data_IF_225153652533
#
_entry.id   IF_225153652533
#
_cell.length_a   1.000
_cell.length_b   1.000
_cell.length_c   1.000
_cell.angle_alpha   90.00
_cell.angle_beta   90.00
_cell.angle_gamma   90.00
#
_symmetry.space_group_name_H-M   'P 1'
#
loop_
_entity.id
_entity.type
_entity.pdbx_description
1 polymer ?
#
# COMPACT_ATOMS: atom_id res chain seq x y z
N UNK A 1 -11.30 13.35 -5.01
CA UNK A 1 -9.93 12.74 -6.38
C UNK A 1 -10.60 11.21 -6.80
N UNK A 2 -10.84 11.26 -8.24
CA UNK A 2 -10.66 9.82 -8.80
C UNK A 2 -9.61 9.03 -7.88
N UNK A 3 -9.84 8.00 -7.68
CA UNK A 3 -9.17 6.27 -7.42
C UNK A 3 -8.37 6.10 -8.33
N UNK A 4 -8.88 6.33 -9.73
CA UNK A 4 -7.98 6.02 -11.13
C UNK A 4 -6.71 7.36 -11.52
N UNK A 5 -7.03 8.21 -11.14
CA UNK A 5 -6.24 9.48 -11.59
C UNK A 5 -5.23 9.58 -10.38
N UNK A 6 -5.47 8.55 -8.87
CA UNK A 6 -4.48 8.66 -7.93
C UNK A 6 -3.68 7.38 -7.90
N UNK A 7 -3.84 5.96 -9.05
CA UNK A 7 -3.22 4.77 -9.24
C UNK A 7 -2.95 5.35 -10.83
N UNK A 8 -2.94 6.26 -11.35
CA UNK A 8 -2.18 6.70 -12.38
C UNK A 8 -1.05 7.44 -12.21
N UNK A 9 -1.05 8.59 -11.36
CA UNK A 9 -0.26 9.03 -10.46
C UNK A 9 1.17 8.56 -9.56
N UNK A 10 0.19 7.19 -8.95
CA UNK A 10 1.26 6.52 -8.04
C UNK A 10 2.06 5.31 -8.97
N UNK A 11 1.38 4.66 -10.54
CA UNK A 11 2.33 3.77 -11.59
C UNK A 11 3.17 4.99 -11.96
N UNK A 12 3.44 6.23 -11.80
CA UNK A 12 4.21 7.47 -12.61
C UNK A 12 5.41 7.48 -11.12
N UNK A 13 5.67 7.11 -10.20
CA UNK A 13 6.37 7.18 -8.97
C UNK A 13 5.92 8.68 -8.19
N UNK A 14 4.86 8.89 -8.06
CA UNK A 14 4.38 9.84 -7.54
C UNK A 14 4.10 9.88 -5.82
N UNK A 15 5.07 10.45 -5.20
CA UNK A 15 5.11 10.15 -3.70
C UNK A 15 4.00 10.76 -3.22
N UNK A 16 3.38 11.90 -3.69
CA UNK A 16 2.44 12.28 -2.58
C UNK A 16 0.93 10.87 -3.26
N UNK A 17 1.12 10.82 -4.35
CA UNK A 17 0.17 9.61 -4.54
C UNK A 17 0.29 8.19 -3.51
N UNK A 18 1.71 7.98 -3.54
CA UNK A 18 1.94 6.75 -2.91
C UNK A 18 1.66 7.36 -1.14
N UNK A 19 2.00 8.10 -0.45
CA UNK A 19 1.21 8.73 0.85
C UNK A 19 -0.01 8.72 1.07
N UNK A 20 -0.56 9.20 0.13
CA UNK A 20 -2.55 8.91 0.23
C UNK A 20 -2.90 7.68 -0.17
N UNK A 21 -2.33 6.77 -0.56
CA UNK A 21 -2.56 5.00 -1.02
C UNK A 21 -2.09 4.30 0.86
N UNK A 22 -1.03 4.92 1.20
CA UNK A 22 -0.34 4.34 2.22
C UNK A 22 -1.52 4.32 3.78
N UNK A 23 -1.62 6.52 3.69
CA UNK A 23 -3.20 6.78 4.47
C UNK A 23 -4.04 5.97 4.54
N UNK A 24 -4.63 5.62 2.97
CA UNK A 24 -6.08 5.22 2.89
C UNK A 24 -5.87 3.55 3.61
N UNK A 25 -4.63 2.94 3.56
CA UNK A 25 -4.66 1.41 3.52
C UNK A 25 -4.10 0.61 4.88
N UNK A 26 -2.87 1.39 5.33
CA UNK A 26 -2.07 1.46 6.44
C UNK A 26 -2.74 0.78 8.04
N UNK A 27 -3.72 1.60 8.09
CA UNK A 27 -4.56 0.92 9.41
C UNK A 27 -5.39 -0.33 9.53
N UNK A 28 -5.65 -0.46 7.55
CA UNK A 28 -6.40 -1.79 7.35
C UNK A 28 -6.04 -3.11 7.18
N UNK A 29 -4.59 -2.46 6.80
CA UNK A 29 -3.37 -3.49 6.33
C UNK A 29 -2.62 -4.11 7.76
N UNK A 30 -2.61 -3.30 8.81
CA UNK A 30 -1.99 -3.44 9.73
C UNK A 30 -2.51 -4.32 10.70
N UNK A 31 -3.59 -4.41 10.66
CA UNK A 31 -4.68 -5.05 11.78
C UNK A 31 -5.04 -6.20 11.03
N UNK A 32 -4.95 -6.58 10.09
CA UNK A 32 -4.57 -8.12 8.90
C UNK A 32 -3.37 -8.56 9.66
N UNK A 33 -2.14 -7.76 9.12
CA UNK A 33 -0.85 -8.56 9.55
C UNK A 33 -0.97 -9.01 11.17
N UNK A 34 -1.31 -8.07 11.73
CA UNK A 34 -1.15 -8.19 13.81
C UNK A 34 -2.26 -9.43 13.72
N UNK A 35 -3.27 -9.46 13.10
CA UNK A 35 -4.13 -10.71 13.24
C UNK A 35 -3.52 -12.57 13.21
N UNK A 36 -2.17 -11.69 12.15
CA UNK A 36 -1.40 -13.39 12.24
C UNK A 36 -0.39 -13.08 12.83
N UNK A 37 0.66 -12.31 12.98
CA UNK A 37 1.92 -12.39 13.72
C UNK A 37 1.36 -12.48 14.98
N UNK A 38 0.70 -11.30 15.57
CA UNK A 38 0.25 -11.51 17.23
C UNK A 38 1.53 -10.61 17.77
N UNK A 39 1.83 -9.91 17.10
CA UNK A 39 3.37 -8.69 17.46
C UNK A 39 3.00 -7.13 16.79
N UNK A 40 3.47 -6.43 17.68
CA UNK A 40 3.41 -5.18 17.38
C UNK A 40 4.23 -4.56 16.27
N UNK A 41 5.54 -5.05 16.84
CA UNK A 41 7.30 -4.35 16.43
C UNK A 41 7.00 -5.02 14.84
N UNK A 42 6.52 -6.62 15.23
CA UNK A 42 6.77 -7.35 13.12
C UNK A 42 5.55 -7.25 12.38
N UNK A 43 4.47 -7.09 12.73
CA UNK A 43 3.31 -6.33 12.11
C UNK A 43 3.58 -5.15 11.42
N UNK A 44 4.76 -3.61 12.09
CA UNK A 44 4.46 -2.67 11.23
C UNK A 44 6.17 -2.93 10.50
N UNK A 45 6.97 -3.80 10.91
CA UNK A 45 8.11 -4.28 9.88
C UNK A 45 7.34 -4.46 9.10
N UNK A 46 6.60 -5.68 8.74
CA UNK A 46 5.78 -6.47 7.51
C UNK A 46 5.25 -5.66 6.78
N UNK A 47 4.23 -4.08 7.25
CA UNK A 47 4.00 -3.65 6.64
C UNK A 47 4.60 -2.74 5.83
N UNK A 48 5.69 -1.90 6.54
CA UNK A 48 6.42 -1.16 5.93
C UNK A 48 6.95 -2.02 4.63
N UNK A 49 7.51 -3.17 4.95
CA UNK A 49 7.95 -4.13 3.41
C UNK A 49 7.32 -3.94 2.23
N UNK A 50 5.75 -4.30 2.87
CA UNK A 50 4.76 -4.42 1.83
C UNK A 50 4.67 -3.37 1.03
N UNK A 51 4.31 -2.21 1.48
CA UNK A 51 4.69 -1.06 0.99
C UNK A 51 5.69 -0.31 0.17
N UNK A 52 6.90 -0.94 0.18
CA UNK A 52 8.19 -0.50 -0.31
C UNK A 52 7.64 -1.89 -1.33
N UNK A 53 7.48 -2.98 -1.24
CA UNK A 53 7.22 -4.07 -2.45
C UNK A 53 6.34 -3.46 -3.59
N UNK A 54 5.22 -2.69 -2.72
CA UNK A 54 4.07 -1.99 -3.43
C UNK A 54 4.43 -0.44 -4.40
N UNK A 55 5.46 0.20 -4.04
CA UNK A 55 6.32 0.48 -4.56
C UNK A 55 7.03 0.55 -5.73
N UNK A 56 8.15 -0.40 -5.11
CA UNK A 56 8.82 -0.40 -6.59
C UNK A 56 8.41 -1.74 -7.78
N UNK A 57 6.81 -2.01 -7.64
CA UNK A 57 5.94 -2.04 -8.43
C UNK A 57 4.74 -2.05 -8.97
N UNK A 58 5.10 -0.45 -8.48
CA UNK A 58 3.66 0.72 -9.38
C UNK A 58 3.58 0.91 -10.38
N UNK A 59 4.38 0.71 -11.13
CA UNK A 59 4.23 0.67 -12.57
C UNK A 59 3.44 -0.71 -13.27
N UNK A 60 3.73 -1.53 -12.65
CA UNK A 60 2.93 -2.99 -12.73
C UNK A 60 1.34 -3.27 -12.25
N UNK A 61 1.15 -2.01 -11.13
CA UNK A 61 -0.57 -2.15 -11.31
C UNK A 61 -1.53 -2.20 -11.51
N UNK A 62 -2.26 -3.56 -11.64
CA UNK A 62 -3.49 -3.09 -12.43
C UNK A 62 -4.29 -3.23 -11.03
N UNK A 63 -5.40 -1.82 -11.36
CA UNK A 63 -6.56 -2.15 -10.30
C UNK A 63 -7.82 -2.96 -10.46
N UNK A 64 -7.86 -3.73 -11.78
CA UNK A 64 -8.62 -4.61 -12.07
C UNK A 64 -8.10 -5.95 -11.77
N UNK A 65 -7.08 -6.41 -11.07
CA UNK A 65 -6.49 -7.36 -10.64
C UNK A 65 -6.92 -8.19 -8.89
N UNK A 66 -7.52 -6.73 -9.01
CA UNK A 66 -7.85 -7.10 -6.86
C UNK A 66 -9.52 -6.85 -7.20
N UNK A 67 -10.16 -7.86 -6.53
CA UNK A 67 -11.57 -8.24 -6.02
C UNK A 67 -11.35 -9.41 -5.57
#
# INVERSE_FOLDING_TARGET
MQLETLISQFQKKDEKAFEQLYNMYSESMHGVIYNIVRDHDIAEEVMQDVFIKVWHKASTYNASKGR
#
